data_IF_326384217836
#
_entry.id   IF_326384217836
#
_cell.length_a   1.000
_cell.length_b   1.000
_cell.length_c   1.000
_cell.angle_alpha   90.00
_cell.angle_beta   90.00
_cell.angle_gamma   90.00
#
_symmetry.space_group_name_H-M   'P 1'
#
loop_
_entity.id
_entity.type
_entity.pdbx_description
1 polymer ?
#
# COMPACT_ATOMS: atom_id res chain seq x y z
N UNK A 1 23.82 3.81 25.90
CA UNK A 1 22.64 4.03 26.15
C UNK A 1 21.46 2.65 26.55
N UNK A 2 21.28 2.85 28.03
CA UNK A 2 20.62 1.38 28.80
C UNK A 2 19.52 1.91 28.16
N UNK A 3 19.59 0.81 27.79
CA UNK A 3 17.68 -0.16 27.45
C UNK A 3 17.12 -0.38 28.56
N UNK A 4 16.33 1.04 29.28
CA UNK A 4 15.74 0.93 30.48
C UNK A 4 14.38 0.19 29.98
N UNK A 5 14.14 -0.96 29.95
CA UNK A 5 12.76 -1.61 30.63
C UNK A 5 11.72 -1.19 30.82
N UNK A 6 10.81 -0.44 30.02
CA UNK A 6 9.83 0.10 30.88
C UNK A 6 8.57 -1.01 30.98
N UNK A 7 8.31 -1.12 32.28
CA UNK A 7 7.01 -1.82 33.17
C UNK A 7 5.93 -1.12 32.74
N UNK A 8 4.71 -2.24 32.49
CA UNK A 8 3.66 -1.98 32.91
C UNK A 8 3.52 -0.90 34.10
N UNK A 9 2.62 0.19 33.99
CA UNK A 9 2.12 1.46 34.63
C UNK A 9 3.45 2.38 34.75
N UNK A 10 4.39 2.52 33.80
CA UNK A 10 5.77 3.20 34.22
C UNK A 10 5.25 4.32 33.38
N UNK A 11 5.94 5.49 34.02
CA UNK A 11 5.55 6.79 33.39
C UNK A 11 6.60 7.14 31.71
N UNK A 12 6.02 7.30 30.71
CA UNK A 12 6.69 7.35 29.78
C UNK A 12 6.52 8.97 29.91
N UNK A 13 7.91 9.53 29.86
CA UNK A 13 8.48 11.13 29.64
C UNK A 13 8.97 11.36 28.75
N UNK A 14 9.00 11.76 27.61
CA UNK A 14 9.36 12.29 26.47
C UNK A 14 9.43 13.72 25.99
N UNK A 15 10.86 14.26 26.80
CA UNK A 15 11.14 15.63 26.96
C UNK A 15 10.81 16.60 25.63
N UNK A 16 12.19 15.57 24.63
CA UNK A 16 12.72 15.76 23.23
C UNK A 16 11.02 16.25 22.22
N UNK A 17 10.31 14.88 22.62
CA UNK A 17 9.12 15.03 21.73
C UNK A 17 8.27 16.19 21.77
N UNK A 18 8.12 16.89 23.38
CA UNK A 18 7.47 17.98 23.70
C UNK A 18 8.01 18.97 23.19
N UNK A 19 9.39 19.11 22.99
CA UNK A 19 9.83 20.91 22.62
C UNK A 19 9.61 20.28 20.79
N UNK A 20 9.57 19.41 20.05
CA UNK A 20 9.49 19.58 19.09
C UNK A 20 7.56 19.71 18.72
N UNK A 21 6.91 19.19 19.55
CA UNK A 21 5.60 19.88 19.56
C UNK A 21 5.06 21.13 19.87
N UNK A 22 5.68 21.86 20.62
CA UNK A 22 6.26 22.89 20.97
C UNK A 22 6.81 23.84 20.01
N UNK A 23 7.49 23.20 18.87
CA UNK A 23 7.69 24.36 17.80
C UNK A 23 6.50 24.22 17.00
N UNK A 24 5.99 23.36 16.81
CA UNK A 24 5.28 22.92 15.54
C UNK A 24 4.12 23.67 16.12
N UNK A 25 3.11 23.42 17.14
CA UNK A 25 2.27 24.53 17.69
C UNK A 25 2.98 25.98 17.05
N UNK A 26 4.09 26.63 17.76
CA UNK A 26 4.37 27.75 17.88
C UNK A 26 4.18 28.65 16.04
N UNK A 27 4.88 27.51 15.02
CA UNK A 27 5.61 28.04 14.21
C UNK A 27 4.85 27.48 12.89
N UNK A 28 3.81 26.17 13.19
CA UNK A 28 3.02 25.69 12.15
C UNK A 28 3.88 24.55 11.69
N UNK A 29 3.53 24.02 9.78
CA UNK A 29 4.59 23.06 9.17
C UNK A 29 5.71 23.72 9.10
N UNK A 30 5.99 25.17 8.53
CA UNK A 30 7.06 25.73 8.57
C UNK A 30 8.07 25.55 9.72
N UNK A 31 8.05 25.19 10.74
CA UNK A 31 8.63 24.32 11.79
C UNK A 31 9.48 23.10 11.24
N UNK A 32 8.51 22.48 10.71
CA UNK A 32 9.44 20.77 10.10
C UNK A 32 10.04 20.97 8.69
N UNK A 33 9.43 21.81 7.73
CA UNK A 33 9.56 22.09 6.60
C UNK A 33 10.62 22.82 6.65
N UNK A 34 10.82 24.03 6.44
CA UNK A 34 11.53 25.34 6.67
C UNK A 34 12.33 25.63 7.98
N UNK A 35 12.14 25.08 8.85
CA UNK A 35 12.62 25.17 10.58
C UNK A 35 13.48 24.74 11.08
N UNK A 36 13.53 24.81 12.58
CA UNK A 36 14.79 23.97 13.14
C UNK A 36 14.54 22.52 13.07
N UNK A 37 13.22 21.53 12.77
CA UNK A 37 12.99 20.32 12.73
C UNK A 37 13.55 19.80 11.29
N UNK A 38 13.26 20.46 10.16
CA UNK A 38 13.29 19.81 9.43
C UNK A 38 15.28 19.73 8.90
N UNK A 39 16.09 20.91 9.43
CA UNK A 39 17.63 21.01 9.25
C UNK A 39 17.81 20.02 10.36
N UNK A 40 17.39 19.72 11.22
CA UNK A 40 17.98 18.73 12.18
C UNK A 40 17.81 17.19 11.77
N UNK A 41 16.86 17.34 10.76
CA UNK A 41 15.93 15.95 9.92
C UNK A 41 17.18 15.67 9.08
N UNK A 42 17.20 16.53 8.11
CA UNK A 42 18.37 16.59 7.16
C UNK A 42 20.37 16.13 7.47
N UNK A 43 20.28 17.21 8.52
CA UNK A 43 21.91 16.55 9.13
C UNK A 43 21.73 15.36 9.77
N UNK A 44 20.78 14.91 10.17
CA UNK A 44 20.95 13.64 10.61
C UNK A 44 21.17 12.08 9.53
N UNK A 45 20.26 12.84 8.39
CA UNK A 45 20.38 11.79 7.44
C UNK A 45 21.65 12.03 6.42
N UNK A 46 22.25 13.10 6.45
CA UNK A 46 23.63 13.36 6.06
C UNK A 46 24.78 12.34 6.98
N UNK A 47 24.57 12.87 8.19
CA UNK A 47 25.81 12.08 8.84
C UNK A 47 25.78 10.69 8.53
N UNK A 48 24.78 9.63 8.45
CA UNK A 48 24.01 8.76 7.82
C UNK A 48 24.23 8.28 6.52
N UNK A 49 25.04 9.40 5.58
CA UNK A 49 25.70 9.65 4.26
C UNK A 49 24.35 8.97 3.27
N UNK A 50 23.14 9.68 3.55
CA UNK A 50 22.11 9.95 2.90
C UNK A 50 21.72 11.10 2.19
N UNK A 51 21.10 11.43 1.00
CA UNK A 51 21.49 12.31 0.29
C UNK A 51 20.70 13.80 0.37
N UNK A 52 19.22 13.77 1.71
CA UNK A 52 18.36 14.55 1.75
C UNK A 52 18.86 16.03 2.12
N UNK A 53 18.25 16.82 1.59
CA UNK A 53 18.83 18.30 1.95
C UNK A 53 17.59 19.22 2.67
N UNK A 54 17.54 20.21 3.35
CA UNK A 54 17.28 21.52 3.97
C UNK A 54 15.88 21.65 2.54
N UNK A 55 16.90 21.72 1.20
CA UNK A 55 15.49 22.20 0.67
C UNK A 55 14.61 21.32 -0.27
N UNK A 56 15.23 19.67 -0.16
CA UNK A 56 14.43 18.73 -0.55
C UNK A 56 13.00 19.04 0.68
N UNK A 57 12.80 19.18 2.03
CA UNK A 57 12.35 19.75 2.91
C UNK A 57 11.51 20.67 2.61
N UNK A 58 11.81 21.97 2.60
CA UNK A 58 11.58 23.13 2.35
C UNK A 58 10.33 23.41 0.66
N UNK A 59 10.80 22.51 -0.63
CA UNK A 59 10.24 22.40 -1.15
C UNK A 59 9.71 21.24 -1.34
N UNK A 60 8.66 20.59 -0.61
CA UNK A 60 7.51 19.74 -0.89
C UNK A 60 6.30 19.92 -0.28
N UNK A 61 5.97 19.91 -1.48
CA UNK A 61 4.34 20.15 -1.50
C UNK A 61 3.53 18.74 -1.11
N UNK A 62 2.17 18.94 -0.56
CA UNK A 62 1.08 18.13 -0.22
C UNK A 62 0.15 17.82 -1.71
N UNK A 63 0.10 16.75 -2.61
CA UNK A 63 -0.81 16.45 -3.39
C UNK A 63 -2.14 16.08 -2.90
N UNK A 64 -3.20 16.12 -3.53
CA UNK A 64 -4.55 16.07 -2.89
C UNK A 64 -5.11 15.13 -4.31
N UNK A 65 -5.21 14.28 -3.92
CA UNK A 65 -5.95 12.67 -4.70
C UNK A 65 -7.12 12.35 -4.18
N UNK A 66 -8.00 11.90 -5.44
CA UNK A 66 -9.29 11.02 -5.48
C UNK A 66 -8.62 9.77 -4.84
N UNK A 67 -10.04 9.56 -3.79
CA UNK A 67 -9.74 7.89 -3.46
C UNK A 67 -9.65 7.03 -4.24
N UNK A 68 -9.39 5.67 -4.54
CA UNK A 68 -9.63 4.52 -5.35
C UNK A 68 -10.83 4.09 -4.68
N UNK A 69 -11.22 3.46 -5.13
CA UNK A 69 -12.97 2.97 -4.77
C UNK A 69 -13.02 1.11 -5.15
N UNK A 70 -13.45 0.42 -4.51
CA UNK A 70 -14.09 -0.97 -4.58
C UNK A 70 -14.95 -1.41 -4.40
N UNK A 71 -16.21 -2.08 -4.09
CA UNK A 71 -16.77 -3.16 -4.24
C UNK A 71 -16.45 -4.39 -2.88
N UNK A 72 -16.86 -4.70 -1.48
CA UNK A 72 -17.11 -5.90 -1.14
C UNK A 72 -18.11 -6.41 -0.69
N UNK A 73 -18.48 -7.70 -0.97
CA UNK A 73 -20.05 -7.96 -0.22
C UNK A 73 -21.08 -7.16 -0.25
N UNK A 74 -21.51 -6.17 -1.36
CA UNK A 74 -22.69 -5.19 -1.26
C UNK A 74 -22.22 -3.72 -0.63
N UNK A 75 -20.45 -3.54 0.21
CA UNK A 75 -20.36 -2.31 0.26
C UNK A 75 -18.88 -1.80 0.20
N UNK A 76 -19.33 -0.57 -0.65
CA UNK A 76 -18.16 0.31 -1.30
C UNK A 76 -17.08 0.67 -0.48
N UNK A 77 -15.73 0.23 -0.73
CA UNK A 77 -14.45 0.49 -0.07
C UNK A 77 -14.15 1.71 -0.75
N UNK A 78 -13.81 2.63 0.11
CA UNK A 78 -12.82 3.91 0.05
C UNK A 78 -11.37 3.65 0.60
N UNK A 79 -10.50 3.88 -0.09
CA UNK A 79 -9.51 4.00 0.20
C UNK A 79 -8.30 4.75 -0.18
N UNK A 80 -6.85 4.76 0.14
CA UNK A 80 -5.88 5.74 -0.85
C UNK A 80 -4.88 5.66 -1.76
N UNK A 81 -4.97 6.23 -2.67
CA UNK A 81 -4.10 6.03 -3.83
C UNK A 81 -3.03 5.38 -3.78
N UNK A 82 -2.34 5.59 -4.77
CA UNK A 82 -0.50 5.25 -5.13
C UNK A 82 -0.01 7.15 -4.66
N UNK A 83 0.55 6.66 -3.91
CA UNK A 83 1.87 5.89 -3.86
C UNK A 83 1.49 4.81 -2.65
N UNK A 84 0.58 5.45 -1.49
CA UNK A 84 -0.06 4.12 -1.36
C UNK A 84 -0.05 3.01 -1.35
N UNK A 85 0.24 1.93 -1.34
CA UNK A 85 -0.14 0.54 -1.83
C UNK A 85 -0.98 -0.18 -1.01
N UNK A 86 -1.27 0.62 0.16
CA UNK A 86 -2.63 -0.28 0.90
C UNK A 86 -3.81 -0.79 0.32
N UNK A 87 -4.44 0.54 -0.30
CA UNK A 87 -5.76 0.11 -0.67
C UNK A 87 -5.69 -0.10 -2.16
N UNK A 88 -4.36 -0.33 -2.57
CA UNK A 88 -4.89 -1.27 -3.87
C UNK A 88 -5.12 -2.87 -3.82
N UNK A 89 -4.13 -3.05 -3.38
CA UNK A 89 -3.24 -4.28 -2.27
C UNK A 89 -4.30 -5.10 -1.81
N UNK A 90 -5.41 -4.18 -1.02
CA UNK A 90 -6.28 -4.55 0.27
C UNK A 90 -7.43 -4.60 -1.29
N UNK A 91 -7.66 -3.86 -1.75
CA UNK A 91 -9.01 -4.47 -2.85
C UNK A 91 -8.60 -5.69 -3.81
N UNK A 92 -7.67 -5.49 -3.78
CA UNK A 92 -6.65 -6.90 -5.10
C UNK A 92 -7.40 -8.05 -3.82
N UNK A 93 -6.74 -7.86 -2.87
CA UNK A 93 -7.11 -9.10 -1.82
C UNK A 93 -8.38 -9.53 -1.56
N UNK A 94 -9.25 -8.39 -1.62
CA UNK A 94 -10.76 -8.78 -1.09
C UNK A 94 -11.38 -9.67 -2.07
N UNK A 95 -10.80 -9.13 -3.62
CA UNK A 95 -11.43 -9.43 -4.88
C UNK A 95 -10.64 -11.06 -4.74
N UNK A 96 -9.60 -11.01 -4.71
CA UNK A 96 -9.17 -12.55 -4.91
C UNK A 96 -9.36 -13.67 -4.09
N UNK A 97 -9.82 -13.13 -2.61
CA UNK A 97 -10.95 -14.10 -1.81
C UNK A 97 -12.34 -14.31 -1.67
N UNK A 98 -12.67 -13.68 -2.55
CA UNK A 98 -14.34 -13.31 -2.75
C UNK A 98 -15.08 -14.94 -3.05
N UNK A 99 -14.72 -15.65 -3.91
CA UNK A 99 -14.87 -16.81 -4.20
C UNK A 99 -14.73 -17.96 -3.53
N UNK A 100 -14.05 -17.77 -2.33
CA UNK A 100 -13.71 -19.10 -1.63
C UNK A 100 -14.78 -18.69 -0.73
N UNK A 101 -16.28 -18.06 -0.26
CA UNK A 101 -16.69 -18.32 0.69
C UNK A 101 -16.25 -18.15 1.80
N UNK A 102 -15.07 -17.39 2.56
CA UNK A 102 -14.66 -17.42 3.54
C UNK A 102 -15.55 -17.70 5.12
N UNK A 103 -16.54 -17.16 4.84
CA UNK A 103 -18.06 -17.32 5.60
C UNK A 103 -18.19 -19.15 6.56
N UNK A 104 -17.78 -19.54 5.13
CA UNK A 104 -18.55 -21.33 5.56
C UNK A 104 -17.18 -22.06 6.24
N UNK A 105 -16.08 -21.28 6.45
CA UNK A 105 -14.84 -21.92 7.35
C UNK A 105 -15.22 -21.50 8.94
N UNK A 106 -14.66 -22.41 9.84
CA UNK A 106 -14.39 -21.87 11.54
C UNK A 106 -13.72 -20.48 11.01
N UNK A 107 -13.95 -19.67 12.15
CA UNK A 107 -12.73 -18.27 12.51
C UNK A 107 -11.61 -18.70 12.53
N UNK A 108 -11.10 -20.10 13.16
CA UNK A 108 -9.95 -20.39 13.49
C UNK A 108 -9.46 -21.64 12.94
N UNK A 109 -10.23 -21.92 11.71
CA UNK A 109 -9.75 -23.02 11.02
C UNK A 109 -8.75 -22.86 10.43
N UNK A 110 -7.91 -24.07 9.74
CA UNK A 110 -6.45 -23.92 8.89
C UNK A 110 -6.43 -23.39 7.66
N UNK A 111 -7.69 -24.05 6.90
CA UNK A 111 -8.17 -23.43 5.35
C UNK A 111 -8.22 -21.95 5.51
N UNK A 112 -9.41 -21.36 6.84
CA UNK A 112 -9.31 -19.69 6.72
C UNK A 112 -8.29 -18.99 6.51
N UNK A 113 -7.18 -19.47 7.31
CA UNK A 113 -5.83 -19.16 7.55
C UNK A 113 -5.20 -19.31 6.18
N UNK A 114 -5.12 -20.50 5.56
CA UNK A 114 -4.33 -21.07 4.64
C UNK A 114 -4.40 -19.85 3.43
N UNK A 115 -6.66 -19.58 2.91
CA UNK A 115 -6.16 -18.93 2.13
C UNK A 115 -6.10 -17.50 2.01
N UNK A 116 -5.77 -16.77 3.23
CA UNK A 116 -5.19 -15.48 3.49
C UNK A 116 -4.19 -15.80 3.36
N UNK A 117 -3.28 -16.38 3.76
CA UNK A 117 -1.94 -16.37 3.14
C UNK A 117 -1.49 -16.58 1.73
N UNK A 118 -2.31 -17.34 1.21
CA UNK A 118 -1.95 -17.51 -0.59
C UNK A 118 -2.40 -16.48 -1.38
N UNK A 119 -3.59 -15.65 -0.35
CA UNK A 119 -3.65 -14.58 -1.06
C UNK A 119 -3.03 -13.75 -0.90
N UNK A 120 -2.91 -13.34 -0.09
CA UNK A 120 -1.42 -12.28 0.38
C UNK A 120 -0.15 -12.54 -0.27
N UNK A 121 0.06 -13.80 -0.39
CA UNK A 121 1.20 -14.35 -1.36
C UNK A 121 1.13 -13.60 -2.41
N UNK A 122 0.00 -13.79 -3.32
CA UNK A 122 -0.53 -13.39 -4.73
C UNK A 122 -0.13 -11.54 -4.72
N UNK A 123 -1.03 -11.33 -3.75
CA UNK A 123 -1.25 -9.42 -3.88
C UNK A 123 0.20 -8.89 -3.33
N UNK A 124 1.22 -9.69 -2.40
CA UNK A 124 2.62 -9.41 -2.12
C UNK A 124 3.37 -9.53 -3.59
N UNK A 125 3.17 -10.52 -4.08
CA UNK A 125 4.20 -10.81 -5.38
C UNK A 125 4.10 -9.28 -6.72
N UNK A 126 2.35 -8.94 -6.59
CA UNK A 126 2.64 -7.82 -7.33
C UNK A 126 2.45 -6.45 -6.97
N UNK A 127 2.61 -6.61 -5.74
CA UNK A 127 2.75 -5.41 -4.80
C UNK A 127 4.38 -5.19 -5.18
N UNK A 128 5.27 -6.10 -5.05
CA UNK A 128 6.43 -5.78 -5.16
C UNK A 128 6.83 -5.34 -6.49
N UNK A 129 6.26 -6.10 -7.57
CA UNK A 129 6.49 -5.29 -8.88
C UNK A 129 6.11 -4.42 -9.63
N UNK A 130 4.40 -4.01 -8.82
CA UNK A 130 4.10 -2.98 -9.49
C UNK A 130 3.98 -1.28 -8.94
N UNK A 131 3.89 -2.10 -7.07
CA UNK A 131 3.77 -0.39 -6.35
C UNK A 131 5.06 0.04 -6.67
N UNK A 132 4.75 1.65 -6.74
CA UNK A 132 5.21 3.00 -7.24
C UNK A 132 4.95 4.09 -6.65
N UNK A 133 5.70 5.35 -7.00
CA UNK A 133 4.71 6.03 -6.71
C UNK A 133 4.84 6.76 -8.60
N UNK A 134 3.26 7.02 -8.66
CA UNK A 134 2.99 7.35 -9.57
C UNK A 134 3.61 8.51 -10.61
N UNK A 135 4.08 9.28 -9.47
CA UNK A 135 5.27 10.43 -10.53
C UNK A 135 6.76 10.25 -11.02
N UNK A 136 6.82 8.84 -10.81
CA UNK A 136 8.01 8.48 -11.54
C UNK A 136 8.10 7.03 -11.89
N UNK A 137 6.86 5.92 -11.58
CA UNK A 137 6.60 5.23 -11.93
C UNK A 137 5.23 4.77 -12.70
N UNK A 138 4.88 3.91 -13.81
CA UNK A 138 3.17 4.01 -14.26
C UNK A 138 2.54 2.47 -13.19
N UNK A 139 1.57 3.06 -12.82
CA UNK A 139 0.96 1.79 -11.62
C UNK A 139 -0.12 1.03 -12.70
N UNK A 140 -0.07 0.00 -12.78
CA UNK A 140 -1.21 -0.08 -13.41
C UNK A 140 -2.63 -0.46 -12.73
N UNK A 141 -2.94 0.33 -12.17
CA UNK A 141 -4.26 0.31 -11.24
C UNK A 141 -5.19 -0.32 -11.66
N UNK A 142 -5.80 0.05 -12.87
CA UNK A 142 -6.63 -0.79 -13.18
C UNK A 142 -6.94 -2.20 -13.85
N UNK A 143 -5.41 -2.68 -14.32
CA UNK A 143 -4.90 -4.06 -14.46
C UNK A 143 -4.92 -5.18 -13.60
N UNK A 144 -4.26 -4.43 -12.13
CA UNK A 144 -4.42 -4.81 -10.98
C UNK A 144 -5.34 -5.32 -10.12
N UNK A 145 -6.77 -4.02 -10.55
CA UNK A 145 -7.99 -4.43 -9.93
C UNK A 145 -9.17 -5.12 -11.18
N UNK A 146 -8.37 -5.33 -12.27
CA UNK A 146 -9.77 -6.07 -13.37
C UNK A 146 -10.07 -7.63 -13.36
N UNK A 147 -11.32 -7.68 -13.09
CA UNK A 147 -12.00 -8.71 -12.85
C UNK A 147 -11.31 -10.06 -13.53
N UNK A 148 -11.03 -10.14 -15.18
CA UNK A 148 -9.95 -11.56 -15.43
C UNK A 148 -8.50 -11.66 -15.20
N UNK A 149 -8.08 -10.13 -14.84
CA UNK A 149 -7.07 -10.24 -13.97
C UNK A 149 -6.91 -11.70 -12.47
N UNK A 150 -7.98 -10.53 -11.98
CA UNK A 150 -8.18 -11.40 -10.54
C UNK A 150 -8.66 -12.87 -10.35
N UNK A 151 -9.07 -12.97 -11.94
CA UNK A 151 -9.20 -14.77 -11.91
C UNK A 151 -8.36 -15.70 -11.86
N UNK A 152 -7.63 -15.22 -12.89
CA UNK A 152 -6.28 -15.60 -13.37
C UNK A 152 -5.82 -16.32 -12.35
N UNK A 153 -5.78 -14.88 -11.33
CA UNK A 153 -4.66 -15.12 -10.06
C UNK A 153 -5.08 -15.78 -9.31
N UNK A 154 -6.59 -15.96 -8.79
CA UNK A 154 -7.25 -17.01 -8.16
C UNK A 154 -7.17 -18.64 -8.72
N UNK A 155 -6.81 -18.89 -10.11
CA UNK A 155 -6.21 -20.02 -10.09
C UNK A 155 -4.85 -20.97 -9.18
N UNK A 156 -4.23 -19.89 -9.16
CA UNK A 156 -3.13 -20.12 -8.39
C UNK A 156 -3.93 -20.69 -6.87
N UNK A 157 -4.38 -20.31 -6.30
CA UNK A 157 -4.63 -20.54 -5.11
C UNK A 157 -5.64 -21.86 -4.92
N UNK A 158 -5.04 -22.89 -4.10
CA UNK A 158 -5.22 -24.46 -3.88
C UNK A 158 -5.21 -24.55 -2.24
N UNK A 159 -6.32 -24.95 -1.96
CA UNK A 159 -6.61 -25.89 -0.73
C UNK A 159 -5.90 -27.02 0.06
N UNK A 160 -4.84 -27.55 -1.54
CA UNK A 160 -4.56 -28.75 -0.78
C UNK A 160 -3.10 -28.83 -1.05
N UNK A 161 -2.20 -27.59 -1.09
CA UNK A 161 -1.15 -27.36 -1.56
C UNK A 161 -0.64 -25.74 -1.32
N UNK A 162 0.61 -25.43 -0.77
CA UNK A 162 1.11 -23.49 -0.73
C UNK A 162 1.66 -23.64 -2.31
N UNK A 163 1.69 -22.64 -2.59
CA UNK A 163 2.23 -22.08 -4.04
C UNK A 163 3.58 -21.53 -3.26
N UNK A 164 4.49 -22.14 -3.50
CA UNK A 164 6.15 -21.91 -3.13
C UNK A 164 6.56 -20.44 -3.83
N UNK A 165 6.31 -20.47 -5.05
CA UNK A 165 6.71 -20.13 -5.79
C UNK A 165 6.18 -18.81 -6.88
N UNK A 166 5.65 -18.15 -5.96
CA UNK A 166 4.47 -16.92 -6.12
C UNK A 166 5.45 -15.80 -7.05
N UNK A 167 4.81 -15.65 -8.13
CA UNK A 167 5.45 -14.37 -9.21
C UNK A 167 4.41 -13.54 -9.23
N UNK A 168 4.94 -12.25 -9.37
CA UNK A 168 3.60 -11.25 -9.98
C UNK A 168 3.07 -11.77 -11.52
N UNK A 169 1.85 -11.48 -11.50
CA UNK A 169 1.00 -11.59 -12.80
C UNK A 169 1.31 -10.78 -13.86
N UNK A 170 0.93 -10.52 -15.01
CA UNK A 170 0.88 -9.14 -15.86
C UNK A 170 -0.52 -8.23 -15.93
N UNK A 171 -0.46 -7.46 -15.14
CA UNK A 171 -1.94 -6.74 -15.02
C UNK A 171 -1.89 -5.87 -16.21
N UNK A 172 -0.76 -5.69 -17.00
CA UNK A 172 -0.89 -5.40 -18.59
C UNK A 172 -1.63 -5.53 -19.74
N UNK A 173 -1.49 -7.19 -19.91
CA UNK A 173 -2.15 -7.56 -21.42
C UNK A 173 -3.44 -7.59 -20.78
N UNK A 174 -4.58 -7.27 -19.73
CA UNK A 174 -6.14 -7.36 -19.62
C UNK A 174 -6.40 -6.34 -20.00
N UNK A 175 -5.41 -5.14 -19.96
CA UNK A 175 -6.30 -3.78 -20.32
C UNK A 175 -6.02 -3.83 -21.53
N UNK A 176 -5.15 -4.59 -22.70
CA UNK A 176 -5.20 -4.85 -24.07
C UNK A 176 -6.30 -5.05 -24.90
N UNK A 177 -6.77 -6.41 -24.11
CA UNK A 177 -8.16 -6.69 -24.60
C UNK A 177 -9.60 -6.02 -25.19
N UNK A 178 -9.61 -5.12 -23.77
CA UNK A 178 -10.72 -4.12 -23.75
C UNK A 178 -10.63 -3.87 -25.14
N UNK A 179 -9.20 -2.64 -25.11
CA UNK A 179 -8.97 -1.60 -26.26
C UNK A 179 -9.37 -2.20 -27.60
N UNK A 180 -8.94 -3.36 -27.79
CA UNK A 180 -8.96 -4.45 -29.32
C UNK A 180 -10.64 -4.25 -29.24
N UNK A 181 -11.78 -5.28 -28.59
CA UNK A 181 -12.94 -5.03 -28.53
C UNK A 181 -13.59 -3.89 -29.00
N UNK A 182 -13.31 -2.78 -28.60
CA UNK A 182 -13.62 -1.05 -28.54
C UNK A 182 -13.40 -0.77 -30.34
N UNK A 183 -12.36 -1.07 -30.73
CA UNK A 183 -11.65 -0.54 -32.17
C UNK A 183 -12.61 -1.10 -33.54
N UNK A 184 -12.64 -2.65 -33.27
CA UNK A 184 -13.12 -3.47 -34.12
C UNK A 184 -14.75 -3.40 -34.32
N UNK A 185 -15.12 -2.80 -32.95
CA UNK A 185 -17.22 -2.29 -33.40
C UNK A 185 -17.21 -0.94 -34.62
N UNK A 186 -16.10 -0.50 -34.98
CA UNK A 186 -16.45 1.00 -35.81
C UNK A 186 -15.90 0.86 -37.09
N UNK A 187 -15.75 -0.42 -37.79
CA UNK A 187 -15.86 -0.48 -39.01
C UNK A 187 -16.90 -1.46 -39.95
N UNK A 188 -17.36 -1.56 -39.81
CA UNK A 188 -18.83 -2.13 -40.76
C UNK A 188 -19.62 -0.97 -41.17
#
# INVERSE_FOLDING_TARGET
ASDVYKRQGDILVQKDLAKTFKLIRKDGSKAFYDGEIGRAIADVVQDFGGSMTPDDLSRYEVTTDKPIWGEYHGYDIASMPPPSSGGVFMLQMLKLIDDFHLSQYDPKSFEKYHLLAETMHLAYADRAAYAGDPEFVDVPLSGLLDPDYIKERQQLISLESVNRDVKAGDPWTVSYTHLRAHETGRNL
#
